data_IF_631947588835
#
_entry.id   IF_631947588835
#
_cell.length_a   1.000
_cell.length_b   1.000
_cell.length_c   1.000
_cell.angle_alpha   90.00
_cell.angle_beta   90.00
_cell.angle_gamma   90.00
#
_symmetry.space_group_name_H-M   'P 1'
#
loop_
_entity.id
_entity.type
_entity.pdbx_description
1 polymer ?
#
# COMPACT_ATOMS: atom_id res chain seq x y z
N UNK A 1 20.69 -15.87 -64.12
CA UNK A 1 20.70 -14.95 -63.03
C UNK A 1 20.44 -15.45 -61.91
N UNK A 2 21.09 -15.90 -60.59
CA UNK A 2 20.03 -15.74 -59.29
C UNK A 2 20.30 -14.18 -59.13
N UNK A 3 19.09 -13.55 -59.06
CA UNK A 3 18.87 -12.28 -58.17
C UNK A 3 19.11 -12.87 -56.85
N UNK A 4 20.66 -11.54 -55.97
CA UNK A 4 20.11 -11.45 -54.95
C UNK A 4 19.35 -11.29 -53.98
N UNK A 5 19.14 -11.96 -53.22
CA UNK A 5 17.62 -11.16 -52.37
C UNK A 5 18.36 -10.81 -50.80
N UNK A 6 19.12 -9.69 -50.15
CA UNK A 6 19.42 -9.62 -48.94
C UNK A 6 18.61 -8.91 -48.23
N UNK A 7 18.78 -9.57 -46.73
CA UNK A 7 17.94 -9.79 -45.91
C UNK A 7 16.84 -11.10 -46.02
N UNK A 8 17.37 -12.05 -46.54
CA UNK A 8 16.91 -13.78 -46.28
C UNK A 8 17.44 -14.42 -45.70
N UNK A 9 18.58 -13.73 -44.33
CA UNK A 9 18.82 -14.51 -43.11
C UNK A 9 17.78 -14.69 -42.51
N UNK A 10 17.96 -15.83 -41.48
CA UNK A 10 16.91 -16.28 -40.77
C UNK A 10 17.76 -15.95 -39.35
N UNK A 11 17.78 -15.36 -38.49
CA UNK A 11 18.57 -15.04 -36.86
C UNK A 11 18.00 -15.86 -36.07
N UNK A 12 17.03 -16.87 -36.53
CA UNK A 12 15.81 -17.35 -35.15
C UNK A 12 16.05 -19.01 -36.47
N UNK A 13 14.90 -19.42 -35.62
CA UNK A 13 14.52 -21.27 -36.03
C UNK A 13 13.35 -21.59 -37.35
N UNK A 14 12.90 -20.02 -37.27
CA UNK A 14 11.31 -20.57 -38.00
C UNK A 14 10.90 -19.90 -39.30
N UNK A 15 9.62 -20.19 -40.01
CA UNK A 15 9.98 -20.08 -41.74
C UNK A 15 10.06 -18.85 -41.94
N UNK A 16 9.91 -18.09 -41.40
CA UNK A 16 10.46 -16.48 -42.17
C UNK A 16 11.65 -15.76 -42.04
N UNK A 17 12.31 -15.17 -43.08
CA UNK A 17 13.33 -14.77 -43.13
C UNK A 17 13.41 -13.45 -42.18
N UNK A 18 14.34 -12.78 -42.04
CA UNK A 18 14.60 -11.63 -41.15
C UNK A 18 14.23 -10.63 -41.62
N UNK A 19 13.56 -10.42 -43.00
CA UNK A 19 13.15 -9.17 -43.62
C UNK A 19 11.89 -9.50 -43.75
N UNK A 20 11.22 -10.40 -43.60
CA UNK A 20 9.65 -11.31 -43.62
C UNK A 20 9.22 -11.21 -41.91
N UNK A 21 9.99 -11.29 -41.18
CA UNK A 21 9.90 -12.05 -39.57
C UNK A 21 9.66 -10.00 -38.85
N UNK A 22 8.80 -10.21 -38.18
CA UNK A 22 8.60 -9.62 -37.02
C UNK A 22 8.87 -9.51 -35.67
N UNK A 23 9.30 -10.54 -35.44
CA UNK A 23 10.66 -11.16 -34.75
C UNK A 23 11.43 -11.78 -35.09
N UNK A 24 12.37 -11.19 -35.52
CA UNK A 24 13.68 -11.87 -36.21
C UNK A 24 14.83 -12.58 -35.33
N UNK A 25 14.52 -12.45 -33.94
CA UNK A 25 15.30 -13.07 -32.88
C UNK A 25 14.90 -13.97 -32.25
N UNK A 26 13.29 -14.30 -32.34
CA UNK A 26 12.54 -14.91 -31.64
C UNK A 26 11.37 -16.29 -32.44
N UNK A 27 11.53 -17.07 -32.12
CA UNK A 27 11.28 -17.96 -33.10
C UNK A 27 9.49 -17.81 -32.76
N UNK A 28 8.33 -17.53 -33.75
CA UNK A 28 7.13 -16.88 -33.70
C UNK A 28 6.31 -16.99 -35.27
N UNK A 29 6.17 -18.81 -35.25
CA UNK A 29 6.00 -19.43 -36.73
C UNK A 29 4.23 -18.64 -37.02
N UNK A 30 3.54 -18.32 -36.53
CA UNK A 30 2.62 -17.98 -36.29
C UNK A 30 2.67 -15.96 -37.23
N UNK A 31 3.65 -15.34 -36.40
CA UNK A 31 4.13 -14.02 -36.94
C UNK A 31 2.47 -13.45 -36.48
N UNK A 32 1.95 -13.32 -35.43
CA UNK A 32 1.06 -12.80 -34.75
C UNK A 32 1.44 -11.67 -34.02
N UNK A 33 0.58 -10.48 -34.04
CA UNK A 33 1.09 -9.33 -34.12
C UNK A 33 -0.59 -8.49 -33.94
N UNK A 34 -0.85 -8.56 -32.49
CA UNK A 34 -2.60 -8.33 -32.53
C UNK A 34 -3.12 -7.19 -32.68
N UNK A 35 -1.88 -5.88 -32.31
CA UNK A 35 -2.30 -4.39 -32.43
C UNK A 35 -1.58 -3.82 -33.68
N UNK A 36 -0.76 -4.69 -34.61
CA UNK A 36 -0.74 -4.18 -35.74
C UNK A 36 0.11 -3.14 -36.03
N UNK A 37 1.50 -3.17 -35.00
CA UNK A 37 2.45 -2.07 -34.75
C UNK A 37 4.03 -2.97 -35.63
N UNK A 38 5.03 -2.58 -35.03
CA UNK A 38 6.18 -3.24 -36.13
C UNK A 38 6.52 -4.43 -35.61
N UNK A 39 6.08 -4.86 -34.27
CA UNK A 39 6.72 -6.28 -33.15
C UNK A 39 5.85 -6.96 -33.70
N UNK A 40 6.14 -8.41 -33.39
CA UNK A 40 5.34 -9.49 -33.16
C UNK A 40 4.88 -9.84 -32.04
N UNK A 41 4.21 -10.41 -31.60
CA UNK A 41 2.90 -10.64 -30.40
C UNK A 41 4.12 -11.30 -28.94
N UNK A 42 5.28 -12.17 -30.12
CA UNK A 42 6.30 -12.99 -29.42
C UNK A 42 7.56 -11.62 -28.57
N UNK A 43 7.71 -11.06 -29.42
CA UNK A 43 8.77 -9.92 -28.79
C UNK A 43 8.34 -8.29 -28.77
N UNK A 44 7.10 -8.17 -28.75
CA UNK A 44 6.43 -7.19 -28.35
C UNK A 44 6.51 -7.48 -26.77
N UNK A 45 6.42 -6.07 -26.06
CA UNK A 45 6.43 -6.33 -24.49
C UNK A 45 4.83 -5.22 -24.35
N UNK A 46 4.23 -4.84 -25.36
CA UNK A 46 3.16 -4.43 -25.03
C UNK A 46 2.00 -5.39 -26.22
N UNK A 47 1.96 -6.28 -26.45
CA UNK A 47 0.99 -7.17 -27.32
C UNK A 47 -0.38 -6.48 -27.76
N UNK A 48 -0.50 -5.46 -27.10
CA UNK A 48 -2.59 -5.02 -27.56
C UNK A 48 -2.18 -3.30 -27.37
N UNK A 49 -1.15 -2.51 -27.44
CA UNK A 49 -1.23 -1.58 -27.56
C UNK A 49 -0.13 -0.61 -29.22
N UNK A 50 -0.66 -0.46 -29.89
CA UNK A 50 0.03 0.36 -30.98
C UNK A 50 1.18 1.24 -30.61
N UNK A 51 2.46 0.72 -31.01
CA UNK A 51 3.44 1.79 -30.65
C UNK A 51 4.31 1.89 -31.54
N UNK A 52 4.66 3.14 -31.65
CA UNK A 52 5.84 3.16 -32.96
C UNK A 52 7.70 3.23 -32.32
N UNK A 53 7.37 3.06 -31.46
CA UNK A 53 8.95 2.11 -30.16
C UNK A 53 8.41 1.64 -29.54
N UNK A 54 9.34 -0.03 -29.52
CA UNK A 54 9.28 -0.60 -28.71
C UNK A 54 9.13 0.04 -27.44
N UNK A 55 7.88 0.05 -25.98
CA UNK A 55 8.11 0.25 -24.42
C UNK A 55 9.37 -0.38 -24.04
N UNK A 56 9.81 0.78 -23.50
CA UNK A 56 10.72 0.27 -22.51
C UNK A 56 10.33 -0.70 -21.44
N UNK A 57 10.93 -1.37 -20.69
CA UNK A 57 10.60 -2.37 -19.85
C UNK A 57 11.50 -1.87 -18.65
N UNK A 58 11.58 -1.09 -17.61
CA UNK A 58 12.87 -0.80 -16.87
C UNK A 58 12.85 -1.69 -15.83
N UNK A 59 11.28 -2.68 -15.69
CA UNK A 59 12.01 -3.41 -13.99
C UNK A 59 12.29 -4.89 -14.68
N UNK A 60 12.06 -5.19 -16.06
CA UNK A 60 12.29 -6.30 -16.61
C UNK A 60 11.50 -7.52 -16.25
N UNK A 61 9.86 -7.22 -16.11
CA UNK A 61 9.15 -8.05 -15.64
C UNK A 61 8.42 -8.65 -17.07
N UNK A 62 8.76 -8.10 -18.22
CA UNK A 62 7.72 -8.94 -19.16
C UNK A 62 6.83 -7.77 -19.94
N UNK A 63 6.54 -6.92 -19.41
CA UNK A 63 5.26 -5.51 -19.53
C UNK A 63 6.53 -4.28 -19.97
N UNK A 64 6.11 -3.78 -21.11
CA UNK A 64 6.21 -2.39 -21.35
C UNK A 64 6.11 -1.17 -20.02
N UNK A 65 6.85 -0.33 -20.01
CA UNK A 65 6.28 1.08 -19.39
C UNK A 65 4.94 1.61 -19.71
N UNK A 66 4.38 1.62 -21.06
CA UNK A 66 3.20 2.08 -21.70
C UNK A 66 1.91 1.06 -21.33
N UNK A 67 2.38 -0.04 -20.67
CA UNK A 67 1.01 -1.57 -20.42
C UNK A 67 1.04 -1.86 -19.51
N UNK A 68 2.63 -1.96 -18.39
CA UNK A 68 2.82 -1.74 -17.18
C UNK A 68 1.74 -1.07 -16.04
N UNK A 69 1.04 -1.51 -15.38
CA UNK A 69 0.34 -0.90 -13.93
C UNK A 69 1.13 -0.65 -13.05
N UNK A 70 2.89 -1.19 -12.98
CA UNK A 70 3.55 -0.78 -12.09
C UNK A 70 5.05 -0.29 -12.74
N UNK A 71 5.23 0.34 -13.54
CA UNK A 71 5.98 1.17 -14.34
C UNK A 71 7.91 0.75 -13.90
N UNK A 72 7.84 0.61 -12.46
CA UNK A 72 8.84 0.99 -11.88
C UNK A 72 9.11 -0.18 -10.77
N UNK A 73 8.47 -1.42 -10.74
CA UNK A 73 8.27 -2.09 -9.44
C UNK A 73 7.85 -3.76 -10.40
N UNK A 74 8.93 -4.21 -10.51
CA UNK A 74 8.30 -6.07 -11.14
C UNK A 74 7.29 -6.66 -10.19
N UNK A 75 6.32 -6.96 -11.50
CA UNK A 75 4.89 -6.95 -11.58
C UNK A 75 4.72 -8.19 -12.62
N UNK A 76 5.15 -9.26 -12.97
CA UNK A 76 4.75 -9.85 -13.72
C UNK A 76 3.36 -10.87 -14.18
N UNK A 77 2.68 -10.64 -13.28
CA UNK A 77 1.22 -11.22 -13.17
C UNK A 77 0.44 -9.92 -13.50
N UNK A 78 1.07 -8.73 -13.46
CA UNK A 78 -0.24 -7.35 -13.83
C UNK A 78 -1.17 -7.32 -13.13
N UNK A 79 -1.19 -7.88 -11.59
CA UNK A 79 -2.06 -7.98 -10.82
C UNK A 79 -2.48 -6.58 -10.22
N UNK A 80 -4.30 -6.47 -10.03
CA UNK A 80 -4.72 -5.01 -9.85
C UNK A 80 -5.93 -5.56 -9.42
N UNK A 81 -6.27 -5.58 -8.43
CA UNK A 81 -7.67 -6.68 -7.40
C UNK A 81 -8.65 -5.46 -7.43
N UNK A 82 -8.06 -3.76 -7.40
CA UNK A 82 -9.60 -3.17 -7.50
C UNK A 82 -9.99 -2.85 -8.33
N UNK A 83 -9.57 -2.86 -9.36
CA UNK A 83 -9.30 -2.39 -11.00
C UNK A 83 -8.96 -0.76 -10.85
N UNK A 84 -8.31 -0.17 -10.15
CA UNK A 84 -7.77 1.32 -10.03
C UNK A 84 -7.08 1.61 -11.70
N UNK A 85 -5.98 0.70 -11.54
CA UNK A 85 -5.22 0.88 -13.00
C UNK A 85 -3.89 0.72 -12.22
N UNK A 86 -3.63 0.91 -11.08
CA UNK A 86 -2.38 0.44 -10.26
C UNK A 86 -2.14 -0.76 -9.70
N UNK A 87 -1.18 -1.65 -10.37
CA UNK A 87 -0.95 -2.93 -9.86
C UNK A 87 -0.52 -2.99 -8.24
N UNK A 88 -1.50 -3.98 -8.04
CA UNK A 88 -1.15 -4.72 -5.96
C UNK A 88 0.45 -4.51 -5.83
N UNK A 89 1.17 -4.59 -6.68
CA UNK A 89 2.79 -4.76 -6.02
C UNK A 89 2.92 -3.13 -5.94
N UNK A 90 2.48 -1.99 -6.69
CA UNK A 90 2.97 -0.88 -6.34
C UNK A 90 1.59 -0.23 -5.87
N UNK A 91 0.39 -0.33 -6.03
CA UNK A 91 -0.52 0.26 -4.83
C UNK A 91 -0.73 0.83 -3.33
N UNK A 92 -0.94 1.42 -2.86
CA UNK A 92 -1.05 1.74 -2.10
C UNK A 92 -2.06 1.42 -0.79
N UNK A 93 -2.80 1.28 -1.67
CA UNK A 93 -4.58 0.35 -1.08
C UNK A 93 -4.84 -0.52 -2.18
N UNK A 94 -4.39 -1.83 -1.97
CA UNK A 94 -4.54 -2.96 -3.32
C UNK A 94 -5.92 -3.05 -3.44
N UNK A 95 -6.36 -3.29 -2.42
CA UNK A 95 -8.57 -3.37 -2.28
C UNK A 95 -9.30 -2.53 -2.42
N UNK A 96 -8.64 -0.87 -2.39
CA UNK A 96 -9.22 -0.02 -2.15
C UNK A 96 -9.11 1.21 -3.20
N UNK A 97 -10.05 1.34 -4.31
CA UNK A 97 -9.90 1.93 -5.45
C UNK A 97 -9.86 3.39 -5.56
N UNK A 98 -8.47 3.69 -6.03
CA UNK A 98 -7.42 4.95 -5.68
C UNK A 98 -6.53 4.89 -6.42
N UNK A 99 -6.52 5.38 -7.64
CA UNK A 99 -6.08 5.75 -8.93
C UNK A 99 -4.77 6.90 -8.77
N UNK A 100 -5.54 8.08 -8.05
CA UNK A 100 -4.31 9.01 -7.94
C UNK A 100 -2.98 8.84 -6.82
N UNK A 101 -3.49 7.29 -6.36
CA UNK A 101 -2.21 6.77 -5.07
C UNK A 101 -2.21 8.24 -3.84
N UNK A 102 -2.73 8.97 -3.49
CA UNK A 102 -2.57 9.77 -2.71
C UNK A 102 -3.00 9.68 -1.18
N UNK A 103 -3.39 8.14 -0.97
CA UNK A 103 -3.29 7.83 0.10
C UNK A 103 -2.13 7.69 1.09
N UNK A 104 -1.81 8.24 2.19
CA UNK A 104 -1.04 8.21 3.14
C UNK A 104 -1.39 6.53 3.83
N UNK A 105 -0.44 5.48 3.74
CA UNK A 105 -0.77 4.16 3.60
C UNK A 105 -0.55 3.83 5.40
N UNK A 106 -0.73 5.08 6.24
CA UNK A 106 -0.48 4.32 7.90
C UNK A 106 -1.92 5.35 8.39
N UNK A 107 -2.59 4.78 9.32
CA UNK A 107 -4.13 5.56 9.59
C UNK A 107 -3.71 6.90 10.29
N UNK A 108 -4.59 7.72 10.31
CA UNK A 108 -3.96 8.98 11.25
C UNK A 108 -5.02 9.25 12.70
N UNK A 109 -4.62 9.48 13.85
CA UNK A 109 -4.61 9.50 14.85
C UNK A 109 -4.62 10.40 15.73
N UNK A 110 -5.87 10.49 16.59
CA UNK A 110 -5.49 11.82 17.57
C UNK A 110 -6.47 11.45 19.19
N UNK A 111 -5.22 11.84 20.01
CA UNK A 111 -5.84 11.30 20.88
C UNK A 111 -6.88 12.55 21.45
N UNK A 112 -7.77 12.59 21.91
CA UNK A 112 -8.84 13.61 22.21
C UNK A 112 -9.14 13.67 23.36
N UNK A 113 -8.86 12.80 23.94
CA UNK A 113 -9.19 12.59 25.98
C UNK A 113 -8.73 11.79 26.46
N UNK A 114 -7.98 11.44 27.39
CA UNK A 114 -7.24 12.91 28.28
C UNK A 114 -6.12 13.31 27.07
N UNK A 115 -6.42 14.68 26.93
CA UNK A 115 -5.25 14.94 26.34
C UNK A 115 -4.14 15.91 26.99
N UNK A 116 -4.40 16.11 28.11
CA UNK A 116 -3.53 16.95 28.93
C UNK A 116 -3.65 17.57 30.06
N UNK A 117 -3.26 17.45 31.29
CA UNK A 117 -3.57 18.35 32.42
C UNK A 117 -4.70 17.99 33.53
N UNK A 118 -5.39 16.52 32.81
CA UNK A 118 -6.30 16.48 33.69
C UNK A 118 -6.12 15.62 34.99
N UNK A 119 -7.42 15.61 35.79
CA UNK A 119 -6.77 15.27 37.30
C UNK A 119 -7.95 13.73 37.61
N UNK A 120 -7.37 12.96 36.51
CA UNK A 120 -8.55 11.22 37.00
C UNK A 120 -8.11 10.56 38.21
N UNK A 121 -9.60 10.41 38.68
CA UNK A 121 -9.46 9.40 39.99
C UNK A 121 -9.59 8.28 40.00
N UNK A 122 -8.52 7.45 40.51
CA UNK A 122 -8.67 5.76 40.64
C UNK A 122 -10.24 5.56 41.10
N UNK A 123 -10.44 4.75 40.16
CA UNK A 123 -11.95 4.01 40.58
C UNK A 123 -12.93 4.36 40.17
N UNK A 124 -13.12 5.81 39.77
CA UNK A 124 -13.97 6.41 38.58
C UNK A 124 -13.83 5.99 37.09
N UNK A 125 -15.24 5.73 36.44
CA UNK A 125 -15.43 5.58 35.36
C UNK A 125 -15.47 6.93 34.35
N UNK A 126 -14.81 6.61 33.30
CA UNK A 126 -14.29 7.97 32.29
C UNK A 126 -14.39 7.85 30.97
N UNK A 127 -14.76 8.59 30.08
CA UNK A 127 -14.87 8.16 28.87
C UNK A 127 -13.72 8.62 27.97
N UNK A 128 -12.44 7.48 27.79
CA UNK A 128 -11.43 7.91 26.69
C UNK A 128 -12.17 8.34 25.33
N UNK A 129 -11.48 9.20 24.58
CA UNK A 129 -11.97 9.98 23.51
C UNK A 129 -10.91 10.15 22.24
N UNK A 130 -10.65 9.35 21.20
CA UNK A 130 -9.92 9.40 19.74
C UNK A 130 -10.92 10.23 18.66
N UNK A 131 -9.95 10.59 17.46
CA UNK A 131 -9.96 10.21 16.24
C UNK A 131 -9.31 9.17 15.69
N UNK A 132 -9.78 8.47 14.76
CA UNK A 132 -8.81 7.35 14.04
C UNK A 132 -9.25 7.67 12.64
N UNK A 133 -8.78 7.83 11.78
CA UNK A 133 -9.27 7.95 9.62
C UNK A 133 -7.65 7.08 9.21
N UNK A 134 -8.67 6.15 8.59
CA UNK A 134 -7.93 5.70 7.25
C UNK A 134 -8.37 5.91 6.02
N UNK A 135 -7.76 6.24 4.86
CA UNK A 135 -7.83 6.31 3.51
C UNK A 135 -7.80 4.98 2.62
N UNK A 136 -7.35 4.25 3.47
CA UNK A 136 -7.05 2.52 2.67
C UNK A 136 -7.79 1.28 3.52
N UNK A 137 -9.72 1.35 3.08
CA UNK A 137 -10.03 0.26 3.64
C UNK A 137 -10.91 0.50 5.57
N UNK A 138 -10.02 2.10 5.86
CA UNK A 138 -10.68 1.98 7.34
C UNK A 138 -10.06 1.58 8.04
N UNK A 139 -10.17 1.71 9.51
CA UNK A 139 -9.43 1.50 10.67
C UNK A 139 -9.78 0.33 10.89
N UNK A 140 -9.03 -0.85 10.97
CA UNK A 140 -9.56 -2.30 11.85
C UNK A 140 -10.03 -2.20 13.03
N UNK A 141 -8.88 -1.98 13.89
CA UNK A 141 -8.66 -2.31 15.08
C UNK A 141 -7.96 -0.87 16.22
N UNK A 142 -8.49 -0.69 16.95
CA UNK A 142 -7.87 0.16 18.18
C UNK A 142 -6.99 -1.00 19.49
N UNK A 143 -5.77 -0.46 19.51
CA UNK A 143 -5.44 0.16 20.96
C UNK A 143 -5.40 0.91 21.95
N UNK A 144 -5.48 1.13 23.14
CA UNK A 144 -5.31 2.23 23.70
C UNK A 144 -4.31 1.92 24.98
N UNK A 145 -3.24 2.57 24.94
CA UNK A 145 -1.88 2.01 26.50
C UNK A 145 -2.06 3.41 26.72
N UNK A 146 -1.47 2.61 28.14
CA UNK A 146 -1.19 3.86 29.51
C UNK A 146 0.22 3.75 29.63
N UNK A 147 0.72 5.20 29.69
CA UNK A 147 2.04 5.28 29.95
C UNK A 147 1.52 5.91 31.48
N UNK A 148 2.88 5.63 32.73
CA UNK A 148 2.43 6.21 33.76
C UNK A 148 3.71 7.14 34.16
N UNK A 149 5.04 6.95 33.33
CA UNK A 149 6.19 7.58 33.73
C UNK A 149 6.80 8.65 32.29
N UNK A 150 5.83 9.07 31.75
CA UNK A 150 6.13 9.77 30.52
C UNK A 150 5.53 9.09 29.24
N UNK A 151 6.19 9.22 28.41
CA UNK A 151 5.54 8.40 26.95
C UNK A 151 7.11 7.39 26.38
N UNK A 152 7.94 7.24 27.04
CA UNK A 152 8.56 6.14 26.99
C UNK A 152 8.93 5.51 28.29
N UNK A 153 9.16 4.39 27.33
CA UNK A 153 9.23 2.92 28.67
C UNK A 153 7.96 2.08 28.78
N UNK A 154 7.95 1.18 29.99
CA UNK A 154 6.59 0.34 30.01
C UNK A 154 5.30 0.97 29.82
N UNK A 155 4.10 0.03 29.38
CA UNK A 155 2.84 0.61 28.58
C UNK A 155 2.11 -0.50 29.67
N UNK A 156 0.71 -0.01 30.30
CA UNK A 156 -0.04 -0.74 30.22
C UNK A 156 -1.35 -0.75 29.42
N UNK A 157 -1.33 -1.93 28.75
CA UNK A 157 -2.62 -2.57 27.78
C UNK A 157 -3.97 -1.99 28.27
N UNK A 158 -4.80 -0.80 28.45
CA UNK A 158 -6.41 -1.07 28.46
C UNK A 158 -7.12 -1.33 28.41
N UNK A 159 -6.84 -1.16 26.83
CA UNK A 159 -7.59 -1.52 25.61
C UNK A 159 -6.77 -2.28 24.25
N UNK A 160 -7.15 -3.74 23.69
CA UNK A 160 -6.47 -4.04 22.79
C UNK A 160 -7.49 -4.68 21.98
N UNK A 161 -7.34 -4.34 20.16
CA UNK A 161 -8.35 -4.42 18.97
C UNK A 161 -9.28 -4.33 19.18
N UNK A 162 -9.49 -3.43 20.04
CA UNK A 162 -10.98 -2.72 19.78
C UNK A 162 -11.93 -2.31 18.81
N UNK A 163 -13.23 -2.17 18.42
CA UNK A 163 -13.25 -1.47 16.71
C UNK A 163 -13.86 0.11 16.93
N UNK A 164 -13.41 0.88 15.98
CA UNK A 164 -13.23 2.02 16.21
C UNK A 164 -14.45 2.99 16.12
N UNK A 165 -14.10 3.12 17.25
CA UNK A 165 -15.61 3.71 17.94
C UNK A 165 -15.66 5.20 18.33
N UNK A 166 -14.35 5.75 18.23
CA UNK A 166 -14.31 6.91 18.80
C UNK A 166 -14.29 7.11 20.37
N UNK A 167 -15.02 6.46 21.05
CA UNK A 167 -14.70 6.19 22.73
C UNK A 167 -14.83 5.03 23.10
N UNK A 168 -14.04 4.71 24.49
CA UNK A 168 -14.09 3.79 25.44
C UNK A 168 -14.24 4.11 26.58
N UNK A 169 -15.31 3.29 27.67
CA UNK A 169 -15.31 4.06 29.40
C UNK A 169 -14.30 3.04 29.80
N UNK A 170 -12.79 3.71 30.38
CA UNK A 170 -12.41 3.02 31.19
C UNK A 170 -12.34 3.58 32.72
N UNK A 171 -12.47 2.80 33.79
CA UNK A 171 -12.35 2.35 34.93
C UNK A 171 -11.17 2.65 35.33
N UNK A 172 -10.75 4.14 36.21
CA UNK A 172 -9.50 4.84 36.07
C UNK A 172 -8.65 3.23 36.99
N UNK A 173 -7.52 3.07 36.74
CA UNK A 173 -6.88 2.21 37.87
C UNK A 173 -5.37 2.85 38.11
N UNK A 174 -4.96 2.84 39.03
CA UNK A 174 -3.95 2.39 39.85
C UNK A 174 -2.64 1.60 39.11
N UNK A 175 -1.15 2.31 39.46
CA UNK A 175 -0.96 3.37 40.97
C UNK A 175 -0.82 4.42 40.28
N UNK A 176 -1.01 5.35 41.20
CA UNK A 176 -1.44 6.94 41.26
C UNK A 176 0.14 7.63 40.43
N UNK A 177 -0.02 8.86 39.58
CA UNK A 177 1.26 9.37 38.77
C UNK A 177 0.80 10.86 38.45
N UNK A 178 1.34 11.59 38.32
CA UNK A 178 1.23 12.99 37.90
C UNK A 178 1.74 12.98 36.12
N UNK A 179 2.21 12.11 35.90
CA UNK A 179 3.31 11.89 34.13
C UNK A 179 2.52 10.73 33.46
N UNK A 180 1.18 10.79 33.76
CA UNK A 180 0.45 9.65 32.58
C UNK A 180 0.19 10.27 31.26
N UNK A 181 -0.10 9.45 30.50
CA UNK A 181 0.09 9.81 29.11
C UNK A 181 -0.57 8.49 28.39
N UNK A 182 -2.11 8.84 27.31
CA UNK A 182 -2.37 7.54 27.13
C UNK A 182 -1.85 7.56 25.58
N UNK A 183 -1.69 6.76 24.61
CA UNK A 183 -1.42 6.29 23.59
C UNK A 183 -2.54 5.82 23.01
N UNK A 184 -2.96 6.07 22.10
CA UNK A 184 -4.17 5.59 20.47
C UNK A 184 -3.17 4.99 19.73
N UNK A 185 -3.11 3.95 19.50
CA UNK A 185 -2.81 3.24 18.24
C UNK A 185 -3.75 2.59 17.36
N UNK A 186 -4.24 2.86 16.17
CA UNK A 186 -4.84 2.49 15.15
C UNK A 186 -4.67 1.64 14.11
N UNK A 187 -4.79 0.44 13.82
CA UNK A 187 -4.99 -0.56 12.88
C UNK A 187 -5.61 -0.65 11.35
N UNK A 188 -5.38 -0.39 9.89
CA UNK A 188 -5.93 -0.71 9.27
C UNK A 188 -6.08 -2.41 8.93
N UNK A 189 -6.73 -2.76 7.85
CA UNK A 189 -6.91 -4.26 7.19
C UNK A 189 -5.72 -4.76 6.56
N UNK A 190 -4.88 -4.01 5.95
CA UNK A 190 -3.10 -3.97 5.52
C UNK A 190 -1.83 -4.06 6.91
N UNK A 191 -2.51 -3.85 7.92
CA UNK A 191 -1.77 -3.92 8.97
C UNK A 191 -0.77 -2.70 9.23
N UNK A 192 -0.90 -2.12 8.75
CA UNK A 192 -0.22 -0.74 8.87
C UNK A 192 -0.66 0.01 9.96
N UNK A 193 -0.13 0.66 10.80
CA UNK A 193 -0.36 1.64 12.32
C UNK A 193 0.29 2.74 12.42
N UNK A 194 -0.95 3.46 12.52
CA UNK A 194 -1.11 5.18 13.04
C UNK A 194 -1.21 5.25 14.55
N UNK A 195 -0.49 6.22 15.00
CA UNK A 195 -0.20 6.49 16.36
C UNK A 195 -0.97 7.68 17.17
N UNK A 196 -0.92 8.23 17.77
CA UNK A 196 -0.87 9.87 18.80
C UNK A 196 -0.44 9.51 20.26
N UNK A 197 -0.16 10.36 21.11
CA UNK A 197 -0.23 10.16 22.50
C UNK A 197 -1.09 11.80 23.21
N UNK A 198 -1.30 11.37 24.01
CA UNK A 198 -2.32 12.89 24.83
C UNK A 198 -1.02 13.83 24.50
N UNK A 199 -1.20 15.21 24.21
CA UNK A 199 -0.32 16.20 24.05
C UNK A 199 0.63 16.84 25.32
N UNK A 200 0.30 16.40 26.31
CA UNK A 200 0.53 16.70 27.42
C UNK A 200 -0.09 15.49 28.30
N UNK A 201 1.01 15.49 29.20
CA UNK A 201 0.79 14.98 30.54
C UNK A 201 -0.60 15.16 31.43
N UNK A 202 -1.05 13.63 31.88
CA UNK A 202 -2.38 13.99 32.94
C UNK A 202 -2.10 13.69 34.12
N UNK A 203 -2.73 13.81 34.91
CA UNK A 203 -2.44 12.86 36.23
C UNK A 203 -3.79 11.94 37.00
N UNK A 204 -3.26 10.94 37.37
CA UNK A 204 -3.90 9.77 37.83
C UNK A 204 -3.81 10.19 39.74
N UNK A 205 -4.76 10.14 40.21
CA UNK A 205 -4.47 10.14 41.75
C UNK A 205 -5.85 9.18 42.79
N UNK A 206 -5.31 8.64 43.58
CA UNK A 206 -6.11 8.36 44.66
C UNK A 206 -7.74 9.39 45.35
N UNK A 207 -8.65 8.69 45.61
CA UNK A 207 -9.85 9.20 45.46
C UNK A 207 -9.90 9.52 47.21
N UNK A 208 -10.22 10.80 47.84
CA UNK A 208 -10.42 10.94 49.19
C UNK A 208 -11.38 10.17 49.51
#
# INVERSE_FOLDING_TARGET
>A
DLISNPGQENSDTDAWGDACDNCPGITNPTQANADGDAWGDACDTCPFLYETTLSRDREHDGFGDSCDNCPNTYNPTQADVDHDGRGDACDNCPNDYNPAQNYVGNPVVQAIWPNGGESLIINSAVNLRWSATDTCGGVSSVDILLYRNGTSGSFATLFSQIPNTGSRTWNVTGPATTNAFIKVVARDPANNTGNDFSDAAFTIKKGK
#
